data_IF_170264186102
#
_entry.id   IF_170264186102
#
_cell.length_a   1.000
_cell.length_b   1.000
_cell.length_c   1.000
_cell.angle_alpha   90.00
_cell.angle_beta   90.00
_cell.angle_gamma   90.00
#
_symmetry.space_group_name_H-M   'P 1'
#
loop_
_entity.id
_entity.type
_entity.pdbx_description
1 polymer ?
#
# COMPACT_ATOMS: atom_id res chain seq x y z
N UNK A 1 0.68 -9.76 18.92
CA UNK A 1 0.52 -8.50 17.73
C UNK A 1 -1.38 -8.25 17.00
N UNK A 2 -1.51 -7.01 17.56
CA UNK A 2 -3.03 -6.69 16.42
C UNK A 2 -2.64 -6.60 15.05
N UNK A 3 -2.56 -7.10 14.35
CA UNK A 3 -3.27 -7.03 12.96
C UNK A 3 -4.16 -5.98 12.42
N UNK A 4 -4.19 -5.62 11.97
CA UNK A 4 -5.50 -4.56 10.90
C UNK A 4 -6.88 -5.39 10.58
N UNK A 5 -7.85 -4.96 10.94
CA UNK A 5 -9.06 -5.39 10.70
C UNK A 5 -9.10 -5.39 8.58
N UNK A 6 -9.17 -6.66 8.10
CA UNK A 6 -9.36 -6.72 7.13
C UNK A 6 -10.48 -6.26 6.55
N UNK A 7 -10.83 -5.75 5.54
CA UNK A 7 -12.21 -5.64 5.29
C UNK A 7 -12.48 -5.37 3.10
N UNK A 8 -13.38 -6.31 3.05
CA UNK A 8 -13.39 -5.97 1.20
C UNK A 8 -11.68 -6.13 0.64
N UNK A 9 -11.09 -6.94 1.77
CA UNK A 9 -9.12 -7.74 1.02
C UNK A 9 -8.29 -6.16 0.74
N UNK A 10 -9.01 -5.40 2.14
CA UNK A 10 -8.29 -3.97 2.29
C UNK A 10 -8.04 -3.84 3.91
N UNK A 11 -6.66 -2.91 3.75
CA UNK A 11 -6.65 -2.90 5.54
C UNK A 11 -5.49 -1.48 5.51
N UNK A 12 -5.35 -1.09 6.47
CA UNK A 12 -4.48 0.33 7.09
C UNK A 12 -3.09 -0.30 7.62
N UNK A 13 -2.13 -0.36 6.93
CA UNK A 13 -0.57 -0.45 7.43
C UNK A 13 0.36 0.78 8.55
N UNK A 14 0.61 0.43 9.44
CA UNK A 14 1.51 1.65 10.08
C UNK A 14 2.86 0.74 10.04
N UNK A 15 3.72 1.52 11.13
CA UNK A 15 5.29 1.20 10.99
C UNK A 15 5.01 -0.05 12.13
N UNK A 16 4.16 -0.17 12.80
CA UNK A 16 3.98 -1.40 13.95
C UNK A 16 3.77 -2.60 13.28
N UNK A 17 2.60 -2.37 12.47
CA UNK A 17 2.19 -3.67 11.63
C UNK A 17 2.77 -4.18 10.37
N UNK A 18 3.50 -2.93 9.72
CA UNK A 18 4.23 -3.37 8.40
C UNK A 18 4.70 -4.47 8.25
N UNK A 19 5.55 -5.08 8.58
CA UNK A 19 6.52 -6.60 8.80
C UNK A 19 5.19 -7.36 8.55
N UNK A 20 4.68 -7.76 9.16
CA UNK A 20 3.92 -8.88 8.98
C UNK A 20 2.79 -8.97 8.47
N UNK A 21 1.82 -7.22 8.22
CA UNK A 21 1.20 -6.92 7.62
C UNK A 21 1.28 -7.34 5.81
N UNK A 22 2.25 -6.93 5.25
CA UNK A 22 2.72 -6.25 4.28
C UNK A 22 3.85 -7.46 3.84
N UNK A 23 4.99 -7.62 4.38
CA UNK A 23 6.15 -8.33 3.75
C UNK A 23 5.98 -10.07 4.19
N UNK A 24 5.50 -10.49 5.31
CA UNK A 24 5.55 -11.86 5.74
C UNK A 24 3.76 -12.12 5.26
N UNK A 25 3.01 -11.21 4.96
CA UNK A 25 1.51 -12.08 4.42
C UNK A 25 1.81 -11.84 2.52
N UNK A 26 2.62 -11.27 1.70
CA UNK A 26 2.97 -11.39 0.49
C UNK A 26 3.84 -12.30 0.36
N UNK A 27 4.18 -13.79 1.02
CA UNK A 27 4.53 -15.34 0.95
C UNK A 27 3.39 -15.73 0.34
N UNK A 28 2.44 -15.28 0.67
CA UNK A 28 1.09 -16.21 0.78
C UNK A 28 -0.02 -15.72 -0.63
N UNK A 29 0.48 -14.42 -0.54
CA UNK A 29 -0.50 -13.62 -1.77
C UNK A 29 0.33 -12.20 -2.22
N UNK A 30 -0.28 -11.62 -3.39
CA UNK A 30 0.29 -10.50 -3.62
C UNK A 30 -0.12 -9.39 -2.58
N UNK A 31 0.91 -8.51 -2.17
CA UNK A 31 0.43 -7.56 -1.26
C UNK A 31 0.92 -5.93 -2.24
N UNK A 32 -0.08 -5.26 -2.54
CA UNK A 32 -0.15 -4.55 -3.34
C UNK A 32 -0.40 -3.26 -2.21
N UNK A 33 0.93 -2.47 -2.32
CA UNK A 33 1.16 -0.98 -1.07
C UNK A 33 1.02 0.23 -1.24
N UNK A 34 -0.29 1.35 -1.10
CA UNK A 34 -0.66 2.29 -1.57
C UNK A 34 -0.08 3.09 -0.60
N UNK A 35 1.00 3.66 -1.03
CA UNK A 35 1.57 4.86 -0.25
C UNK A 35 1.19 5.93 -0.32
N UNK A 36 0.19 6.91 0.34
CA UNK A 36 -0.12 8.03 0.11
C UNK A 36 -0.61 9.07 0.86
N UNK A 37 -0.45 10.08 1.09
CA UNK A 37 -0.67 11.40 1.95
C UNK A 37 -1.84 12.37 1.75
N UNK A 38 -2.29 12.52 2.65
CA UNK A 38 -3.46 13.70 3.05
C UNK A 38 -3.66 14.57 2.09
N UNK A 39 -2.94 15.01 2.13
CA UNK A 39 -2.39 16.75 1.12
C UNK A 39 -2.53 15.94 -0.20
N UNK A 40 -2.63 14.77 -0.96
CA UNK A 40 -2.45 14.57 -2.38
C UNK A 40 -3.59 14.12 -3.06
N UNK A 41 -3.65 15.39 -3.97
CA UNK A 41 -4.86 15.13 -4.93
C UNK A 41 -4.87 14.24 -5.62
N UNK A 42 -3.78 13.54 -6.56
CA UNK A 42 -3.66 12.62 -6.93
C UNK A 42 -3.82 11.14 -6.04
N UNK A 43 -3.63 11.49 -4.93
CA UNK A 43 -4.04 9.80 -4.04
C UNK A 43 -5.42 9.51 -4.11
N UNK A 44 -6.12 10.88 -4.12
CA UNK A 44 -7.68 10.89 -4.01
C UNK A 44 -8.17 9.88 -5.35
N UNK A 45 -7.74 10.24 -6.27
CA UNK A 45 -7.97 9.79 -7.70
C UNK A 45 -7.90 8.55 -8.04
N UNK A 46 -6.68 7.99 -7.41
CA UNK A 46 -6.53 6.72 -7.48
C UNK A 46 -6.81 5.81 -6.51
N UNK A 47 -7.54 6.30 -5.37
CA UNK A 47 -7.77 5.74 -4.42
C UNK A 47 -9.06 4.61 -4.23
N UNK A 48 -10.28 5.66 -5.32
CA UNK A 48 -10.99 4.91 -5.63
C UNK A 48 -11.17 3.69 -6.69
N UNK A 49 -10.23 3.59 -7.34
CA UNK A 49 -9.38 2.85 -8.44
C UNK A 49 -9.39 1.64 -8.02
N UNK A 50 -8.45 1.86 -6.52
CA UNK A 50 -7.56 0.50 -6.30
C UNK A 50 -8.84 -0.31 -5.48
N UNK A 51 -9.73 0.53 -4.92
CA UNK A 51 -10.86 -0.41 -3.92
C UNK A 51 -11.63 -1.10 -4.85
N UNK A 52 -12.02 -0.42 -6.13
CA UNK A 52 -12.62 -1.03 -7.23
C UNK A 52 -12.22 -2.17 -7.46
N UNK A 53 -11.06 -2.72 -7.85
CA UNK A 53 -9.92 -3.46 -8.02
C UNK A 53 -10.13 -4.50 -7.05
N UNK A 54 -9.83 -4.12 -5.93
CA UNK A 54 -9.93 -5.07 -4.98
C UNK A 54 -10.33 -5.60 -4.55
N UNK A 55 -11.99 -5.07 -4.70
CA UNK A 55 -13.35 -5.73 -4.68
C UNK A 55 -13.44 -6.94 -5.73
N UNK A 56 -13.31 -6.46 -7.13
CA UNK A 56 -13.12 -7.29 -8.23
C UNK A 56 -12.38 -8.53 -8.34
N UNK A 57 -11.39 -8.25 -7.55
CA UNK A 57 -10.40 -9.27 -7.30
C UNK A 57 -10.67 -10.23 -6.44
N UNK A 58 -11.47 -10.26 -5.37
CA UNK A 58 -11.78 -10.42 -4.47
C UNK A 58 -10.88 -11.58 -3.69
N UNK A 59 -9.55 -10.77 -3.32
CA UNK A 59 -9.03 -11.51 -2.73
C UNK A 59 -7.34 -11.87 -3.46
N UNK A 60 -7.67 -12.21 -4.65
CA UNK A 60 -6.34 -12.34 -5.30
C UNK A 60 -4.84 -11.59 -4.76
N UNK A 61 -5.50 -10.42 -4.76
CA UNK A 61 -4.26 -9.52 -3.56
C UNK A 61 -4.83 -8.99 -2.45
N UNK A 62 -3.91 -8.45 -1.85
CA UNK A 62 -4.59 -7.27 -0.32
C UNK A 62 -4.16 -6.19 -0.69
N UNK A 63 -5.00 -5.46 -0.09
CA UNK A 63 -3.92 -4.05 -0.91
C UNK A 63 -4.00 -3.05 0.65
N UNK A 64 -2.97 -2.52 0.75
CA UNK A 64 -2.36 -2.32 1.69
C UNK A 64 -2.32 -0.62 1.52
N UNK A 65 -2.68 0.24 2.68
CA UNK A 65 -3.09 1.45 2.82
C UNK A 65 -1.96 1.80 4.02
N UNK A 66 -0.82 3.01 3.23
CA UNK A 66 -0.10 3.46 4.52
C UNK A 66 -0.23 4.92 4.06
N UNK A 67 -0.67 5.66 5.32
CA UNK A 67 -0.84 7.37 5.14
C UNK A 67 1.11 7.65 5.50
N UNK A 68 1.45 8.35 4.72
CA UNK A 68 2.73 8.63 5.13
C UNK A 68 3.04 10.12 5.58
N UNK A 69 3.15 9.88 7.22
CA UNK A 69 2.81 10.88 8.02
C UNK A 69 3.94 10.01 9.47
N UNK A 70 4.29 11.52 10.25
CA UNK A 70 4.30 10.88 11.07
C UNK A 70 5.86 9.79 11.25
N UNK A 71 5.62 8.53 12.15
CA UNK A 71 6.05 7.46 11.64
C UNK A 71 6.63 7.52 10.93
N UNK A 72 5.14 6.72 10.28
CA UNK A 72 4.99 6.03 8.94
C UNK A 72 5.91 6.39 7.86
N UNK A 73 6.51 7.83 7.86
CA UNK A 73 7.57 7.93 6.59
C UNK A 73 8.73 7.12 6.75
N UNK A 74 9.21 6.72 7.72
CA UNK A 74 10.28 5.88 7.29
C UNK A 74 9.63 4.67 6.75
N UNK A 75 8.61 4.28 6.67
CA UNK A 75 8.25 3.39 5.47
C UNK A 75 8.55 3.86 4.02
N UNK A 76 7.90 4.72 4.10
CA UNK A 76 8.17 5.52 2.47
C UNK A 76 9.48 5.98 2.75
N UNK A 77 10.26 6.60 2.97
CA UNK A 77 11.99 6.53 2.89
C UNK A 77 12.63 5.45 2.87
N UNK A 78 11.90 4.20 3.45
CA UNK A 78 13.24 2.50 3.20
C UNK A 78 12.55 2.17 1.79
N UNK A 79 11.73 2.31 1.28
CA UNK A 79 11.34 2.32 -0.38
C UNK A 79 11.58 3.21 -1.51
N UNK A 80 12.05 4.43 -1.01
CA UNK A 80 12.71 5.37 -1.64
C UNK A 80 11.24 6.21 -2.19
N UNK A 81 9.87 5.95 -1.81
CA UNK A 81 8.94 7.28 -2.20
C UNK A 81 9.22 8.48 -2.21
N UNK A 82 9.79 9.08 -3.36
CA UNK A 82 9.55 10.47 -3.64
C UNK A 82 8.33 11.33 -4.05
N UNK A 83 7.41 10.72 -4.48
CA UNK A 83 6.05 11.72 -4.61
C UNK A 83 4.75 10.66 -3.76
N UNK A 84 3.80 10.99 -4.12
CA UNK A 84 2.66 10.01 -3.94
C UNK A 84 1.73 10.34 -5.08
N UNK A 85 0.90 9.59 -5.09
CA UNK A 85 0.73 8.00 -4.36
C UNK A 85 2.22 7.21 -4.86
N UNK A 86 2.75 6.39 -4.04
CA UNK A 86 3.46 5.59 -4.90
C UNK A 86 3.55 4.10 -4.61
N UNK A 87 2.69 3.01 -5.49
CA UNK A 87 2.09 2.31 -5.38
C UNK A 87 3.10 1.06 -5.69
N UNK A 88 3.40 -0.30 -4.54
CA UNK A 88 4.73 -1.32 -4.71
C UNK A 88 3.95 -2.44 -4.64
N UNK A 89 4.04 -3.32 -4.99
CA UNK A 89 3.87 -4.81 -5.19
C UNK A 89 4.97 -5.53 -4.67
N UNK A 90 4.35 -6.44 -3.44
CA UNK A 90 5.39 -7.25 -2.58
C UNK A 90 4.91 -9.01 -3.18
N UNK A 91 5.53 -9.53 -3.52
CA UNK A 91 6.19 -10.99 -3.14
C UNK A 91 7.00 -11.48 -2.69
N UNK A 92 6.54 -12.29 -1.68
CA UNK A 92 7.55 -12.75 -1.13
C UNK A 92 9.23 -12.62 -0.29
N UNK A 93 8.25 -10.78 0.11
CA UNK A 93 8.51 -9.71 0.98
C UNK A 93 9.70 -9.45 0.32
N UNK A 94 9.25 -9.17 -1.37
CA UNK A 94 10.04 -8.08 -1.89
C UNK A 94 9.43 -7.52 -3.07
N UNK A 95 10.02 -6.22 -2.56
CA UNK A 95 9.29 -5.39 -3.92
C UNK A 95 9.97 -5.42 -5.29
N UNK A 96 8.37 -6.13 -5.91
CA UNK A 96 8.84 -6.68 -7.14
C UNK A 96 7.93 -6.13 -8.84
N UNK A 97 7.40 -4.88 -8.06
CA UNK A 97 7.15 -3.91 -9.36
C UNK A 97 6.24 -2.51 -8.59
N UNK A 98 6.70 -1.56 -9.10
CA UNK A 98 6.64 -0.47 -8.63
C UNK A 98 5.88 0.60 -9.30
N UNK A 99 4.97 1.85 -9.16
CA UNK A 99 4.22 2.82 -10.17
C UNK A 99 4.49 4.11 -9.48
N UNK A 100 4.36 5.20 -9.82
CA UNK A 100 4.69 6.05 -9.35
C UNK A 100 3.51 7.00 -9.86
N UNK A 101 2.27 7.64 -9.69
CA UNK A 101 1.66 8.65 -10.43
C UNK A 101 2.54 9.62 -10.07
N UNK A 102 1.86 10.23 -11.11
CA UNK A 102 2.16 11.25 -10.97
C UNK A 102 3.01 12.17 -11.53
N UNK A 103 2.78 12.06 -12.67
CA UNK A 103 3.42 12.92 -13.33
C UNK A 103 2.58 13.53 -14.09
N UNK A 104 2.97 14.16 -14.01
CA UNK A 104 2.07 15.27 -14.33
C UNK A 104 2.86 14.79 -15.95
N UNK A 105 2.47 15.44 -16.20
CA UNK A 105 2.74 15.76 -17.23
C UNK A 105 2.96 16.02 -17.60
#
# INVERSE_FOLDING_TARGET
>A
MNLPAIEHHQFEVDVENFDQAVIEESSKRLVILDISAEWCGPCRVLEPILDRLSSEYQGEFLLAKLEAEDENMKIAGRYGARGFPTVLAFIDGEEVERFQSAQPE
#
